data_IF_317166067782
#
_entry.id   IF_317166067782
#
_cell.length_a   1.000
_cell.length_b   1.000
_cell.length_c   1.000
_cell.angle_alpha   90.00
_cell.angle_beta   90.00
_cell.angle_gamma   90.00
#
_symmetry.space_group_name_H-M   'P 1'
#
loop_
_entity.id
_entity.type
_entity.pdbx_description
1 polymer ?
#
# COMPACT_ATOMS: atom_id res chain seq x y z
N UNK A 1 39.20 -19.88 8.05
CA UNK A 1 39.48 -19.52 9.05
C UNK A 1 38.89 -18.69 10.00
N UNK A 2 37.72 -18.49 10.56
CA UNK A 2 36.63 -17.54 11.22
C UNK A 2 38.02 -16.12 11.46
N UNK A 3 37.32 -15.44 10.86
CA UNK A 3 38.32 -14.34 10.98
C UNK A 3 38.56 -13.09 12.00
N UNK A 4 39.47 -13.24 12.86
CA UNK A 4 39.19 -12.13 14.10
C UNK A 4 38.03 -11.40 13.94
N UNK A 5 37.57 -11.10 14.75
CA UNK A 5 36.86 -10.31 15.56
C UNK A 5 37.33 -9.14 15.58
N UNK A 6 37.20 -7.75 15.23
CA UNK A 6 37.53 -5.98 15.06
C UNK A 6 37.86 -5.83 16.92
N UNK A 7 38.98 -5.66 17.49
CA UNK A 7 39.08 -5.05 18.40
C UNK A 7 38.21 -3.86 18.94
N UNK A 8 37.69 -3.81 20.21
CA UNK A 8 37.37 -2.70 20.43
C UNK A 8 38.15 -1.19 20.21
N UNK A 9 39.45 -0.95 19.78
CA UNK A 9 39.93 0.06 19.49
C UNK A 9 39.86 0.09 17.89
N UNK A 10 39.59 -0.67 16.85
CA UNK A 10 39.33 -0.71 15.63
C UNK A 10 38.18 -0.42 15.66
N UNK A 11 36.91 -0.79 16.29
CA UNK A 11 35.21 -0.46 16.26
C UNK A 11 34.98 0.82 16.81
N UNK A 12 35.83 1.30 17.84
CA UNK A 12 35.90 3.32 17.67
C UNK A 12 36.15 3.54 16.44
N UNK A 13 37.08 3.57 16.22
CA UNK A 13 37.35 4.02 15.28
C UNK A 13 36.21 3.76 14.09
N UNK A 14 35.83 3.07 13.74
CA UNK A 14 34.65 2.59 12.89
C UNK A 14 33.50 3.42 12.87
N UNK A 15 32.74 3.22 14.47
CA UNK A 15 31.56 4.01 14.80
C UNK A 15 32.08 5.42 15.28
N UNK A 16 33.09 5.92 15.41
CA UNK A 16 33.54 7.34 15.82
C UNK A 16 33.11 7.85 14.04
N UNK A 17 33.63 7.30 12.84
CA UNK A 17 33.48 7.41 11.35
C UNK A 17 31.86 7.26 11.60
N UNK A 18 31.10 6.66 11.99
CA UNK A 18 29.74 6.60 10.69
C UNK A 18 28.93 7.54 11.72
N UNK A 19 29.17 7.33 13.58
CA UNK A 19 28.49 8.36 14.20
C UNK A 19 28.51 9.55 14.50
N UNK A 20 30.08 10.03 13.90
CA UNK A 20 30.28 11.60 13.88
C UNK A 20 29.42 12.60 14.46
N UNK A 21 28.38 13.04 13.84
CA UNK A 21 27.20 13.78 13.98
C UNK A 21 26.50 13.50 14.73
N UNK A 22 26.33 12.73 15.62
CA UNK A 22 25.53 12.70 17.01
C UNK A 22 26.71 12.42 18.58
N UNK A 23 27.91 12.39 17.96
CA UNK A 23 28.56 12.38 19.07
C UNK A 23 29.45 14.08 19.45
N UNK A 24 29.69 13.54 20.58
CA UNK A 24 30.39 15.03 21.44
C UNK A 24 31.14 15.26 22.73
N UNK A 25 31.80 16.05 22.91
CA UNK A 25 32.83 15.51 24.12
C UNK A 25 32.16 15.02 25.18
N UNK A 26 31.17 14.78 25.55
CA UNK A 26 30.11 14.51 26.36
C UNK A 26 29.49 12.52 25.97
N UNK A 27 29.40 12.51 24.41
CA UNK A 27 29.35 11.46 24.21
C UNK A 27 29.92 10.85 23.08
N UNK A 28 30.79 9.82 23.77
CA UNK A 28 31.99 8.86 22.00
C UNK A 28 31.60 7.85 21.39
N UNK A 29 32.51 7.26 20.69
CA UNK A 29 31.90 6.18 20.28
C UNK A 29 32.77 4.63 20.82
N UNK A 30 33.53 5.34 22.12
CA UNK A 30 34.07 4.07 23.05
C UNK A 30 33.27 3.45 23.61
N UNK A 31 32.28 3.99 24.33
CA UNK A 31 31.20 2.56 25.03
C UNK A 31 30.76 1.98 24.13
N UNK A 32 30.12 2.10 22.87
CA UNK A 32 29.63 1.46 22.09
C UNK A 32 30.73 0.23 21.29
N UNK A 33 31.94 0.69 21.10
CA UNK A 33 32.75 -0.50 20.77
C UNK A 33 33.59 -1.30 21.80
N UNK A 34 33.04 -1.04 23.17
CA UNK A 34 33.41 -1.74 23.84
C UNK A 34 32.10 -2.87 23.93
N UNK A 35 31.25 -2.47 24.09
CA UNK A 35 29.61 -3.24 23.96
C UNK A 35 29.88 -3.95 22.91
N UNK A 36 30.85 -3.84 22.06
CA UNK A 36 30.45 -5.02 20.33
C UNK A 36 31.68 -5.50 20.17
N UNK A 37 32.54 -5.13 20.85
CA UNK A 37 34.08 -5.83 20.64
C UNK A 37 33.66 -7.60 20.98
N UNK A 38 32.80 -7.95 22.48
CA UNK A 38 33.33 -8.92 22.27
C UNK A 38 32.02 -10.12 21.39
N UNK A 39 31.24 -9.13 20.77
CA UNK A 39 30.70 -10.40 19.51
C UNK A 39 31.57 -10.82 18.22
N UNK A 40 31.23 -11.80 17.80
CA UNK A 40 31.48 -12.51 16.80
C UNK A 40 31.71 -11.58 15.91
N UNK A 41 32.61 -11.75 14.39
CA UNK A 41 32.80 -10.97 13.52
C UNK A 41 32.01 -10.57 12.54
N UNK A 42 31.21 -11.76 12.09
CA UNK A 42 29.86 -11.79 11.57
C UNK A 42 28.63 -10.74 12.10
N UNK A 43 28.46 -11.14 13.74
CA UNK A 43 27.61 -10.33 14.19
C UNK A 43 28.08 -8.48 14.27
N UNK A 44 29.76 -8.42 14.48
CA UNK A 44 30.00 -7.21 14.57
C UNK A 44 29.65 -6.39 13.24
N UNK A 45 30.16 -6.77 12.00
CA UNK A 45 29.91 -7.07 10.39
C UNK A 45 28.31 -6.40 10.07
N UNK A 46 27.39 -7.40 10.44
CA UNK A 46 26.05 -6.86 10.51
C UNK A 46 25.37 -5.53 11.05
N UNK A 47 26.18 -5.40 12.50
CA UNK A 47 25.66 -4.46 13.26
C UNK A 47 26.75 -2.85 12.54
N UNK A 48 27.66 -2.87 12.18
CA UNK A 48 28.50 -2.02 11.29
C UNK A 48 27.57 -1.65 10.21
N UNK A 49 27.54 -2.88 9.25
CA UNK A 49 26.32 -2.27 8.37
C UNK A 49 25.16 -1.80 8.88
N UNK A 50 24.04 -2.21 9.46
CA UNK A 50 23.26 -1.64 9.84
C UNK A 50 22.68 0.05 10.22
N UNK A 51 24.26 0.21 11.11
CA UNK A 51 24.60 1.30 11.52
C UNK A 51 24.65 2.51 10.28
N UNK A 52 25.16 2.09 9.33
CA UNK A 52 25.56 3.06 8.51
C UNK A 52 24.46 2.95 7.39
N UNK A 53 23.31 1.99 7.10
CA UNK A 53 21.93 2.01 6.54
C UNK A 53 20.98 2.81 7.75
N UNK A 54 21.24 3.26 8.75
CA UNK A 54 20.39 4.19 9.69
C UNK A 54 20.71 5.22 9.79
N UNK A 55 22.09 5.48 9.89
CA UNK A 55 22.57 6.78 9.70
C UNK A 55 22.92 7.43 8.78
N UNK A 56 22.63 6.70 7.69
CA UNK A 56 21.76 7.41 6.20
C UNK A 56 20.61 8.70 6.38
N UNK A 57 19.85 8.11 7.11
CA UNK A 57 18.18 8.51 7.59
C UNK A 57 18.28 9.57 8.61
N UNK A 58 19.22 8.75 9.95
CA UNK A 58 19.24 9.70 11.52
C UNK A 58 20.38 9.05 12.28
N UNK A 59 21.29 9.86 12.75
CA UNK A 59 22.35 9.56 13.61
C UNK A 59 22.12 9.14 14.93
N UNK A 60 21.00 9.59 15.40
CA UNK A 60 20.72 9.12 16.97
C UNK A 60 20.13 7.73 16.73
N UNK A 61 18.97 7.37 15.51
CA UNK A 61 18.60 6.09 15.93
C UNK A 61 19.60 5.36 15.53
N UNK A 62 20.76 5.67 14.51
CA UNK A 62 21.76 4.36 14.32
C UNK A 62 22.90 4.41 15.54
N UNK A 63 22.72 5.43 16.88
CA UNK A 63 23.22 5.58 18.13
C UNK A 63 22.62 4.48 18.85
N UNK A 64 21.29 4.34 18.83
CA UNK A 64 20.25 3.59 19.41
C UNK A 64 20.25 2.47 19.37
N UNK A 65 20.31 2.04 18.16
CA UNK A 65 20.87 0.23 17.59
C UNK A 65 22.14 0.35 17.99
N UNK A 66 22.85 1.04 17.68
CA UNK A 66 24.22 0.45 18.28
C UNK A 66 24.51 -0.16 19.43
N UNK A 67 23.61 0.81 20.79
CA UNK A 67 23.82 0.47 21.85
C UNK A 67 22.69 -0.39 22.12
N UNK A 68 21.67 -1.13 21.00
CA UNK A 68 20.91 -2.22 21.70
C UNK A 68 21.20 -3.24 21.44
N UNK A 69 21.89 -3.66 20.39
CA UNK A 69 22.48 -4.49 19.25
C UNK A 69 22.92 -5.76 19.94
N UNK A 70 23.63 -5.38 21.32
CA UNK A 70 24.53 -7.01 21.90
C UNK A 70 23.27 -7.19 22.21
N UNK A 71 22.40 -6.92 22.79
CA UNK A 71 21.08 -7.65 24.02
C UNK A 71 20.19 -7.82 22.91
N UNK A 72 20.16 -7.48 21.66
CA UNK A 72 19.23 -8.19 20.54
C UNK A 72 20.30 -9.32 20.02
N UNK A 73 21.60 -9.72 19.95
CA UNK A 73 22.22 -10.41 19.20
C UNK A 73 22.00 -11.62 20.02
N UNK A 74 21.85 -11.45 21.37
CA UNK A 74 21.62 -12.31 22.54
C UNK A 74 20.77 -13.19 22.80
N UNK A 75 19.56 -12.65 21.90
CA UNK A 75 18.18 -13.16 21.68
C UNK A 75 17.64 -13.36 20.69
N UNK A 76 17.89 -13.18 19.42
CA UNK A 76 17.22 -12.92 18.15
C UNK A 76 18.23 -13.36 17.10
N UNK A 77 17.48 -13.91 16.17
CA UNK A 77 18.30 -14.10 14.86
C UNK A 77 18.57 -13.16 14.20
N UNK A 78 19.44 -13.19 12.74
CA UNK A 78 19.76 -11.83 11.96
C UNK A 78 18.73 -11.70 11.43
N UNK A 79 17.47 -12.49 11.21
CA UNK A 79 16.25 -12.04 10.44
C UNK A 79 15.16 -11.23 11.10
N UNK A 80 15.41 -12.00 12.52
CA UNK A 80 14.65 -10.86 13.66
C UNK A 80 15.23 -9.43 13.86
N UNK A 81 16.53 -9.69 13.80
CA UNK A 81 16.68 -8.16 14.23
C UNK A 81 16.38 -7.23 13.19
N UNK A 82 16.29 -7.89 11.79
CA UNK A 82 16.26 -6.70 10.23
C UNK A 82 14.70 -6.16 10.42
N UNK A 83 13.92 -7.41 10.64
CA UNK A 83 12.87 -7.03 11.13
C UNK A 83 12.50 -6.16 12.41
N UNK A 84 13.28 -5.77 13.47
CA UNK A 84 13.08 -5.27 14.55
C UNK A 84 13.45 -4.16 14.38
N UNK A 85 14.61 -3.63 13.51
CA UNK A 85 15.11 -2.39 13.14
C UNK A 85 14.36 -1.77 12.12
N UNK A 86 13.51 -2.58 11.32
CA UNK A 86 12.77 -2.06 10.07
C UNK A 86 11.32 -1.53 11.10
N UNK A 87 10.71 -2.52 12.23
CA UNK A 87 9.65 -1.57 12.68
C UNK A 87 10.05 -0.02 14.04
N UNK A 88 11.46 -0.02 14.12
CA UNK A 88 12.14 0.73 14.76
C UNK A 88 12.19 2.29 13.83
N UNK A 89 12.06 2.03 12.62
CA UNK A 89 12.37 2.76 11.52
C UNK A 89 11.19 3.54 11.05
N UNK A 90 10.26 2.19 10.82
CA UNK A 90 9.29 3.14 10.54
C UNK A 90 8.08 3.53 11.15
N UNK A 91 8.49 3.49 13.14
CA UNK A 91 7.92 4.09 13.89
C UNK A 91 8.90 5.33 13.85
N UNK A 92 9.66 5.53 13.55
CA UNK A 92 10.72 6.70 13.69
C UNK A 92 10.28 7.76 12.82
N UNK A 93 9.61 7.53 11.48
CA UNK A 93 9.35 8.27 10.31
C UNK A 93 7.59 8.40 10.56
N UNK A 94 6.99 7.41 10.83
CA UNK A 94 5.88 7.97 11.10
C UNK A 94 5.67 9.22 12.85
N UNK A 95 6.36 8.25 13.89
CA UNK A 95 5.77 8.97 15.57
C UNK A 95 6.69 9.30 15.50
N UNK A 96 7.80 9.52 15.08
CA UNK A 96 8.97 10.65 15.54
C UNK A 96 10.44 10.04 16.66
N UNK A 97 11.44 10.64 16.67
CA UNK A 97 12.38 10.10 17.05
C UNK A 97 12.49 9.16 18.51
N UNK A 98 11.71 9.95 19.11
CA UNK A 98 10.91 9.31 20.49
C UNK A 98 10.60 7.79 20.94
N UNK A 99 9.76 7.71 19.73
CA UNK A 99 8.35 6.66 19.81
C UNK A 99 9.66 5.65 18.85
N UNK A 100 10.71 5.74 18.02
CA UNK A 100 11.50 5.27 17.19
C UNK A 100 12.45 4.92 17.94
N UNK A 101 12.95 5.23 19.22
CA UNK A 101 14.51 5.12 19.88
C UNK A 101 13.53 3.91 20.79
N UNK A 102 12.13 4.09 21.39
CA UNK A 102 11.67 3.72 22.22
C UNK A 102 11.76 1.96 22.09
N UNK A 103 11.67 1.63 20.93
CA UNK A 103 11.35 0.50 20.00
C UNK A 103 12.43 -0.43 20.36
N UNK A 104 14.08 0.09 20.55
CA UNK A 104 15.01 -0.13 20.34
C UNK A 104 15.79 -0.55 21.80
N UNK A 105 14.53 0.27 22.86
CA UNK A 105 15.15 -0.10 24.30
C UNK A 105 14.04 -1.16 24.63
N UNK A 106 13.02 -1.06 24.33
CA UNK A 106 11.96 -2.64 24.53
C UNK A 106 12.10 -3.75 23.95
N UNK A 107 13.10 -4.06 23.96
CA UNK A 107 13.57 -5.57 23.42
C UNK A 107 12.60 -6.83 23.74
N UNK A 108 13.22 -6.50 25.19
CA UNK A 108 12.15 -7.85 25.89
C UNK A 108 10.58 -7.61 25.49
N UNK A 109 9.56 -6.57 25.37
CA UNK A 109 7.97 -6.13 25.15
C UNK A 109 8.34 -6.65 23.60
N UNK A 110 9.38 -6.66 22.51
CA UNK A 110 9.28 -6.86 20.99
C UNK A 110 9.10 -8.10 21.16
N UNK A 111 10.06 -9.06 21.73
CA UNK A 111 10.75 -10.45 22.20
C UNK A 111 9.11 -11.31 22.48
N UNK A 112 8.69 -10.73 23.48
CA UNK A 112 7.37 -11.24 23.92
C UNK A 112 6.32 -10.82 23.00
N UNK A 113 6.25 -10.29 22.03
CA UNK A 113 5.15 -9.69 21.28
C UNK A 113 4.74 -10.48 19.66
N UNK A 114 6.42 -10.86 19.43
CA UNK A 114 6.89 -11.39 18.66
C UNK A 114 7.54 -13.38 18.70
N UNK A 115 7.75 -13.34 20.69
CA UNK A 115 7.65 -14.85 21.09
C UNK A 115 7.05 -16.01 20.05
N UNK A 116 7.15 -16.83 19.18
CA UNK A 116 6.49 -18.01 18.82
C UNK A 116 5.54 -17.22 17.30
N UNK A 117 6.04 -16.17 16.86
CA UNK A 117 5.02 -15.70 15.66
C UNK A 117 6.73 -15.88 14.68
N UNK A 118 6.33 -16.78 13.93
CA UNK A 118 7.02 -16.74 12.52
C UNK A 118 6.98 -15.97 11.73
N UNK A 119 8.14 -15.05 11.11
CA UNK A 119 8.12 -13.88 10.13
C UNK A 119 8.05 -13.87 8.81
N UNK A 120 6.42 -13.89 8.18
CA UNK A 120 6.69 -13.57 6.66
C UNK A 120 7.25 -12.48 6.16
N UNK A 121 7.97 -12.40 5.08
CA UNK A 121 8.59 -11.45 4.54
C UNK A 121 7.76 -10.96 3.27
N UNK A 122 7.86 -9.67 3.44
CA UNK A 122 7.04 -9.19 1.64
C UNK A 122 8.28 -10.16 0.19
N UNK A 123 9.78 -9.87 -0.03
CA UNK A 123 10.28 -10.61 -0.55
C UNK A 123 10.01 -11.77 -1.16
N UNK A 124 10.16 -12.91 0.45
CA UNK A 124 9.55 -14.32 -0.28
C UNK A 124 8.25 -14.49 -1.09
N UNK A 125 7.60 -13.53 -0.95
CA UNK A 125 5.77 -13.73 -0.90
C UNK A 125 5.93 -12.73 -2.44
N UNK A 126 6.52 -11.94 -2.60
CA UNK A 126 6.71 -11.01 -3.69
C UNK A 126 5.34 -11.07 -5.29
N UNK A 127 6.43 -12.67 -5.41
CA UNK A 127 5.61 -13.31 -6.87
C UNK A 127 4.39 -13.35 -6.92
N UNK A 128 4.10 -14.24 -5.43
CA UNK A 128 2.75 -15.26 -5.38
C UNK A 128 1.69 -13.98 -5.10
N UNK A 129 2.10 -12.89 -4.44
CA UNK A 129 1.48 -11.92 -4.34
C UNK A 129 0.76 -10.85 -5.51
N UNK A 130 1.54 -10.64 -6.75
CA UNK A 130 1.76 -10.67 -7.96
C UNK A 130 0.69 -11.45 -8.80
N UNK A 131 0.75 -12.57 -8.48
CA UNK A 131 -0.08 -13.56 -9.46
C UNK A 131 -1.05 -13.73 -9.05
N UNK A 132 -1.35 -13.72 -7.62
CA UNK A 132 -2.73 -13.11 -6.28
C UNK A 132 -3.33 -11.72 -6.85
N UNK A 133 -2.72 -11.20 -7.04
CA UNK A 133 -3.38 -9.91 -7.61
C UNK A 133 -3.85 -9.58 -8.72
N UNK A 134 -3.07 -10.58 -9.71
CA UNK A 134 -3.36 -10.42 -11.24
C UNK A 134 -4.51 -11.38 -11.20
N UNK A 135 -4.97 -12.38 -10.72
CA UNK A 135 -6.25 -13.10 -10.41
C UNK A 135 -7.43 -12.15 -10.10
N UNK A 136 -6.90 -10.80 -9.18
CA UNK A 136 -8.11 -10.45 -8.28
C UNK A 136 -8.69 -9.46 -8.88
N UNK A 137 -7.77 -8.55 -9.99
CA UNK A 137 -7.95 -7.46 -10.87
C UNK A 137 -7.84 -7.85 -12.60
N UNK A 138 -7.78 -9.08 -12.62
CA UNK A 138 -8.18 -9.25 -13.87
C UNK A 138 -6.65 -8.62 -14.83
N UNK A 139 -5.21 -8.21 -14.26
CA UNK A 139 -4.53 -7.31 -14.70
C UNK A 139 -3.35 -7.20 -13.49
N UNK A 140 -2.11 -7.16 -14.23
CA UNK A 140 -0.64 -6.72 -13.69
C UNK A 140 -0.84 -5.61 -12.02
N UNK A 141 -0.89 -6.24 -11.00
CA UNK A 141 -0.98 -5.22 -9.80
C UNK A 141 0.70 -4.59 -9.27
N UNK A 142 0.98 -3.69 -9.36
CA UNK A 142 2.14 -3.15 -8.77
C UNK A 142 2.21 -3.21 -7.53
N UNK A 143 3.08 -3.81 -7.09
CA UNK A 143 3.34 -4.28 -5.54
C UNK A 143 4.74 -3.50 -5.01
N UNK A 144 4.71 -2.87 -3.95
CA UNK A 144 5.99 -2.29 -2.87
C UNK A 144 5.94 -2.16 -1.62
N UNK A 145 7.17 -2.30 -0.78
CA UNK A 145 7.32 -1.97 0.34
C UNK A 145 6.81 -0.60 0.99
N UNK A 146 6.10 -0.76 2.01
CA UNK A 146 5.74 0.64 2.78
C UNK A 146 5.71 0.42 4.41
N UNK A 147 5.82 1.56 4.76
CA UNK A 147 6.13 1.54 6.60
C UNK A 147 4.88 1.21 7.53
N UNK A 148 3.70 1.29 6.55
CA UNK A 148 1.69 1.24 6.58
C UNK A 148 1.21 0.37 5.56
N UNK A 149 0.57 -1.22 5.40
CA UNK A 149 -0.50 -1.09 4.07
C UNK A 149 -1.27 0.13 3.33
N UNK A 150 -0.90 0.70 2.56
CA UNK A 150 -1.82 1.67 1.83
C UNK A 150 -1.38 1.25 0.10
N UNK A 151 -2.50 2.62 -0.85
CA UNK A 151 -2.26 2.50 -2.01
C UNK A 151 -2.47 3.94 -2.47
N UNK A 152 -1.69 4.19 -3.56
CA UNK A 152 -2.09 5.35 -4.38
C UNK A 152 -2.75 4.90 -5.83
N UNK A 153 -3.67 4.00 -5.54
CA UNK A 153 -4.61 3.54 -6.45
C UNK A 153 -3.58 2.54 -7.84
N UNK A 154 -2.57 2.83 -7.83
CA UNK A 154 -1.50 2.20 -9.11
C UNK A 154 -1.11 0.60 -8.36
N UNK A 155 -0.33 1.34 -7.02
CA UNK A 155 0.80 0.32 -6.26
C UNK A 155 0.02 0.59 -5.36
N UNK A 156 0.09 -0.97 -4.72
CA UNK A 156 -0.24 -1.79 -3.46
C UNK A 156 1.00 -1.42 -2.31
N UNK A 157 0.97 -0.77 -1.59
CA UNK A 157 2.54 -0.65 -0.56
C UNK A 157 1.96 -1.78 0.99
N UNK A 158 2.50 -2.63 0.48
CA UNK A 158 2.27 -3.89 1.77
C UNK A 158 3.62 -3.53 2.39
N UNK A 159 3.74 -4.13 4.11
CA UNK A 159 4.76 -4.31 5.36
C UNK A 159 6.06 -4.86 4.76
N UNK A 160 6.97 -4.28 4.82
CA UNK A 160 8.11 -5.29 4.56
C UNK A 160 8.03 -7.05 5.22
N UNK A 161 7.54 -6.49 6.50
CA UNK A 161 7.69 -7.74 7.36
C UNK A 161 6.00 -8.18 7.75
N UNK A 162 5.27 -9.33 8.29
CA UNK A 162 4.81 -9.23 9.26
C UNK A 162 4.64 -10.75 10.48
N UNK A 163 4.52 -10.12 11.46
CA UNK A 163 4.71 -11.35 12.41
C UNK A 163 3.70 -11.05 13.46
N UNK A 164 2.75 -11.16 13.16
CA UNK A 164 1.09 -11.07 14.03
C UNK A 164 0.68 -11.91 14.78
N UNK A 165 0.96 -13.34 13.87
CA UNK A 165 0.66 -14.69 14.28
C UNK A 165 1.50 -16.03 14.59
N UNK A 166 1.55 -17.16 15.12
CA UNK A 166 2.42 -17.90 15.68
C UNK A 166 3.06 -18.16 14.20
N UNK A 167 2.18 -18.22 13.40
CA UNK A 167 2.35 -18.96 12.01
C UNK A 167 2.64 -18.83 10.54
N UNK A 168 3.88 -18.65 10.18
CA UNK A 168 3.89 -17.86 9.02
C UNK A 168 3.47 -18.03 7.99
N UNK A 169 2.72 -19.14 7.43
CA UNK A 169 1.68 -19.03 6.70
C UNK A 169 0.46 -18.09 7.13
N UNK A 170 -0.21 -17.95 8.17
CA UNK A 170 -0.87 -17.42 8.27
C UNK A 170 -0.78 -16.12 8.18
N UNK A 171 0.59 -15.42 9.00
CA UNK A 171 0.81 -13.59 8.66
C UNK A 171 1.20 -13.70 6.84
N UNK A 172 1.60 -14.97 6.03
CA UNK A 172 1.18 -14.63 4.85
C UNK A 172 -0.49 -14.68 4.56
N UNK A 173 -0.97 -15.00 4.60
CA UNK A 173 -2.60 -14.60 4.83
C UNK A 173 -3.18 -13.45 5.10
N UNK A 174 -2.31 -12.73 5.96
CA UNK A 174 -2.04 -11.31 6.40
C UNK A 174 -2.10 -10.52 5.37
N UNK A 175 -0.99 -10.62 4.38
CA UNK A 175 -0.66 -10.33 3.23
C UNK A 175 -1.26 -10.20 1.97
N UNK A 176 -2.27 -11.44 2.01
CA UNK A 176 -3.38 -11.44 0.99
C UNK A 176 -4.69 -10.77 1.60
N UNK A 177 -4.74 -9.78 2.91
CA UNK A 177 -6.24 -9.63 3.24
C UNK A 177 -5.76 -8.01 2.89
N UNK A 178 -4.79 -7.68 3.01
CA UNK A 178 -3.99 -6.51 2.79
C UNK A 178 -4.01 -6.40 1.61
N UNK A 179 -3.56 -7.25 0.42
CA UNK A 179 -3.88 -6.87 -0.73
C UNK A 179 -4.87 -6.85 -1.56
N UNK A 180 -6.10 -7.40 -0.80
CA UNK A 180 -7.11 -7.41 -1.19
C UNK A 180 -8.01 -6.47 -0.55
N UNK A 181 -7.76 -5.91 0.03
CA UNK A 181 -8.46 -4.19 0.75
C UNK A 181 -8.34 -3.29 0.14
N UNK A 182 -6.63 -3.54 -0.34
CA UNK A 182 -5.79 -2.14 -0.56
C UNK A 182 -6.37 -2.34 -2.05
N UNK A 183 -6.78 -3.45 -2.92
CA UNK A 183 -7.47 -3.42 -4.31
C UNK A 183 -8.72 -2.86 -4.41
N UNK A 184 -9.44 -3.75 -3.39
CA UNK A 184 -10.81 -3.21 -2.85
C UNK A 184 -11.32 -2.01 -2.67
N UNK A 185 -10.16 -0.78 -2.01
CA UNK A 185 -10.32 0.58 -2.44
C UNK A 185 -10.41 1.69 -3.46
N UNK A 186 -9.76 1.13 -4.03
CA UNK A 186 -9.85 1.85 -5.77
C UNK A 186 -11.17 0.75 -6.79
N UNK A 187 -11.46 -0.74 -5.90
CA UNK A 187 -12.53 -1.19 -7.12
C UNK A 187 -14.05 -0.96 -6.44
N UNK A 188 -14.06 -0.37 -5.43
CA UNK A 188 -15.31 -0.15 -4.89
C UNK A 188 -15.52 1.49 -4.45
N UNK A 189 -14.70 2.26 -4.72
CA UNK A 189 -14.66 3.68 -5.30
C UNK A 189 -14.53 4.46 -4.07
N UNK A 190 -13.71 3.95 -3.20
CA UNK A 190 -13.18 4.77 -1.80
C UNK A 190 -12.45 6.29 -2.25
N UNK A 191 -12.20 6.36 -3.34
CA UNK A 191 -11.45 7.81 -3.46
C UNK A 191 -12.48 8.58 -4.48
N UNK A 192 -13.57 8.19 -4.48
CA UNK A 192 -14.65 8.92 -5.18
C UNK A 192 -14.37 10.27 -4.65
N UNK A 193 -14.54 10.23 -3.56
CA UNK A 193 -15.19 11.40 -2.38
C UNK A 193 -13.52 12.35 -2.11
N UNK A 194 -13.65 13.50 -1.34
CA UNK A 194 -12.76 14.16 -0.93
C UNK A 194 -12.28 13.47 0.29
N UNK A 195 -11.57 12.75 0.71
CA UNK A 195 -11.26 11.95 1.97
C UNK A 195 -10.43 13.43 2.64
N UNK A 196 -9.39 13.52 2.31
CA UNK A 196 -8.60 14.52 2.59
C UNK A 196 -9.46 15.55 3.34
N UNK A 197 -9.88 16.76 2.57
CA UNK A 197 -11.39 17.44 3.11
C UNK A 197 -12.06 17.27 3.96
N UNK A 198 -12.59 15.82 4.05
CA UNK A 198 -13.26 15.70 5.15
C UNK A 198 -13.05 15.40 6.25
N UNK A 199 -11.19 14.68 6.11
CA UNK A 199 -10.54 14.52 7.55
C UNK A 199 -10.62 15.65 7.84
N UNK A 200 -9.92 16.70 7.36
CA UNK A 200 -9.03 18.25 7.70
C UNK A 200 -10.20 18.96 8.15
N UNK A 201 -11.55 18.86 8.44
CA UNK A 201 -12.81 19.49 9.41
C UNK A 201 -12.73 19.27 10.04
N UNK A 202 -12.24 17.98 10.70
CA UNK A 202 -12.06 17.19 12.23
C UNK A 202 -11.07 18.27 12.98
N UNK A 203 -10.76 18.03 14.44
CA UNK A 203 -10.27 18.53 15.67
C UNK A 203 -8.72 17.91 15.29
N UNK A 204 -8.69 16.46 14.94
CA UNK A 204 -7.91 16.08 15.19
C UNK A 204 -8.10 15.32 13.50
N UNK A 205 -7.00 15.27 12.47
CA UNK A 205 -7.56 15.13 11.08
C UNK A 205 -7.01 13.59 11.32
N UNK A 206 -6.12 13.45 11.92
CA UNK A 206 -5.33 12.07 11.89
C UNK A 206 -5.39 11.44 12.40
N UNK A 207 -6.58 11.16 13.15
CA UNK A 207 -7.54 10.51 13.71
C UNK A 207 -9.18 10.23 13.54
N UNK A 208 -9.14 11.14 12.52
CA UNK A 208 -10.34 11.20 11.60
C UNK A 208 -10.16 9.80 10.60
N UNK A 209 -8.86 10.64 9.73
CA UNK A 209 -8.47 9.20 8.83
C UNK A 209 -8.05 7.87 9.52
N UNK A 210 -7.70 7.83 10.40
CA UNK A 210 -7.67 6.01 11.64
C UNK A 210 -8.88 6.02 11.31
N UNK A 211 -9.62 6.24 11.78
CA UNK A 211 -11.02 6.18 11.86
C UNK A 211 -11.88 5.46 10.99
N UNK A 212 -11.81 6.57 9.74
CA UNK A 212 -12.55 6.69 7.99
C UNK A 212 -12.21 5.02 7.65
N UNK A 213 -11.08 5.23 7.76
CA UNK A 213 -10.21 3.75 7.28
C UNK A 213 -10.51 2.48 7.77
N UNK A 214 -10.70 2.71 9.01
CA UNK A 214 -11.44 1.47 9.67
C UNK A 214 -12.83 1.45 9.68
N UNK A 215 -13.47 2.14 8.99
CA UNK A 215 -15.24 2.18 8.84
C UNK A 215 -14.91 1.43 7.40
N UNK A 216 -14.38 2.20 6.18
CA UNK A 216 -14.13 1.80 4.76
C UNK A 216 -13.49 0.22 5.08
N UNK A 217 -12.88 -0.22 6.15
CA UNK A 217 -12.37 -1.49 5.60
C UNK A 217 -13.78 -2.10 5.99
N UNK A 218 -14.95 -1.85 7.06
CA UNK A 218 -16.00 -2.62 7.29
C UNK A 218 -16.57 -2.85 6.34
N UNK A 219 -16.67 -2.05 5.18
CA UNK A 219 -17.80 -1.78 3.78
C UNK A 219 -17.06 -2.35 2.95
N UNK A 220 -15.52 -2.71 2.59
CA UNK A 220 -15.03 -3.33 1.90
C UNK A 220 -14.88 -5.01 2.21
N UNK A 221 -14.59 -5.23 3.09
CA UNK A 221 -15.30 -6.29 3.89
C UNK A 221 -15.96 -7.12 3.45
N UNK A 222 -17.76 -6.53 3.38
CA UNK A 222 -18.87 -6.79 3.17
C UNK A 222 -19.02 -6.57 1.06
N UNK A 223 -18.04 -5.98 0.48
CA UNK A 223 -18.30 -5.99 -0.75
C UNK A 223 -17.23 -7.60 -1.38
N UNK A 224 -16.13 -7.55 -0.60
CA UNK A 224 -15.60 -8.29 -0.69
C UNK A 224 -15.96 -9.68 -0.23
N UNK A 225 -16.95 -10.41 0.34
CA UNK A 225 -17.48 -11.15 0.98
C UNK A 225 -18.36 -12.11 -0.27
N UNK A 226 -18.75 -10.91 -0.91
CA UNK A 226 -20.46 -11.21 -1.83
C UNK A 226 -19.87 -12.19 -2.69
N UNK A 227 -18.13 -11.65 -3.19
CA UNK A 227 -17.85 -11.95 -4.88
C UNK A 227 -16.31 -13.24 -4.31
N UNK A 228 -15.69 -13.13 -3.03
CA UNK A 228 -14.63 -13.87 -2.45
C UNK A 228 -14.96 -14.43 -1.22
N UNK A 229 -15.81 -15.42 -0.83
CA UNK A 229 -16.04 -16.01 -0.12
C UNK A 229 -14.42 -17.07 0.65
N UNK A 230 -13.81 -16.91 -0.25
CA UNK A 230 -12.52 -17.57 0.12
C UNK A 230 -11.77 -16.70 1.51
N UNK A 231 -11.39 -15.21 0.54
CA UNK A 231 -10.84 -14.35 1.64
C UNK A 231 -11.63 -14.02 2.56
N UNK A 232 -12.74 -13.85 2.74
CA UNK A 232 -13.64 -13.19 3.63
C UNK A 232 -13.87 -14.31 5.08
N UNK A 233 -13.79 -15.34 4.81
CA UNK A 233 -13.15 -16.23 5.73
C UNK A 233 -12.11 -15.92 6.64
N UNK A 234 -10.94 -15.74 5.93
CA UNK A 234 -9.79 -15.15 6.38
C UNK A 234 -10.15 -13.92 7.28
N UNK A 235 -10.73 -12.92 6.55
CA UNK A 235 -11.27 -11.63 7.32
C UNK A 235 -11.63 -12.10 8.40
N UNK A 236 -12.54 -12.77 8.36
CA UNK A 236 -13.36 -12.97 9.65
C UNK A 236 -12.91 -13.18 10.99
N UNK A 237 -11.93 -14.67 10.45
CA UNK A 237 -10.98 -15.29 11.32
C UNK A 237 -9.93 -14.18 11.74
N UNK A 238 -9.63 -13.58 10.97
CA UNK A 238 -8.47 -12.25 11.46
C UNK A 238 -9.07 -11.20 12.45
N UNK A 239 -10.41 -10.67 12.24
CA UNK A 239 -11.29 -9.95 12.56
C UNK A 239 -11.68 -10.18 14.01
N UNK A 240 -12.56 -11.15 14.02
CA UNK A 240 -13.18 -12.10 15.16
C UNK A 240 -14.61 -11.04 15.02
N UNK A 241 -15.39 -11.40 16.02
CA UNK A 241 -16.53 -10.69 16.02
C UNK A 241 -16.91 -9.06 16.45
N UNK A 242 -17.01 -8.33 15.40
CA UNK A 242 -17.09 -6.73 15.49
C UNK A 242 -18.33 -6.37 16.00
N UNK A 243 -19.78 -7.76 16.35
CA UNK A 243 -21.14 -7.35 16.88
C UNK A 243 -21.65 -6.34 16.89
N UNK A 244 -20.96 -5.27 16.09
CA UNK A 244 -21.74 -3.56 16.68
C UNK A 244 -23.06 -3.45 15.30
N UNK A 245 -23.75 -2.83 16.15
CA UNK A 245 -24.79 -2.72 14.88
C UNK A 245 -25.11 -1.55 14.36
N UNK A 246 -23.83 -0.47 14.92
CA UNK A 246 -24.14 0.83 14.36
C UNK A 246 -23.24 0.75 12.94
N UNK A 247 -22.52 -0.24 12.06
CA UNK A 247 -21.62 -0.83 11.03
C UNK A 247 -22.63 -1.06 10.09
N UNK A 248 -24.24 -1.57 10.66
CA UNK A 248 -25.06 -2.28 9.76
C UNK A 248 -25.30 -1.63 8.18
N UNK A 249 -24.81 -0.57 8.28
CA UNK A 249 -25.54 0.20 6.88
C UNK A 249 -24.06 0.18 5.84
N UNK A 250 -23.39 -0.24 6.52
CA UNK A 250 -22.19 -0.53 5.60
C UNK A 250 -21.85 -1.70 5.08
N UNK A 251 -22.52 -2.86 5.51
CA UNK A 251 -22.60 -4.06 5.08
C UNK A 251 -24.09 -4.08 4.37
N UNK A 252 -24.76 -3.03 3.44
CA UNK A 252 -25.62 -2.99 2.50
C UNK A 252 -25.06 -3.37 1.53
N UNK A 253 -25.47 -3.75 0.25
CA UNK A 253 -25.59 -3.88 -1.20
C UNK A 253 -25.09 -2.74 -1.93
N UNK A 254 -25.17 -1.93 -1.74
CA UNK A 254 -25.18 -0.60 -2.54
C UNK A 254 -24.66 0.29 -1.34
N UNK A 255 -24.20 -0.21 -0.28
CA UNK A 255 -23.15 1.13 1.01
C UNK A 255 -21.83 1.54 0.04
N UNK A 256 -22.17 3.12 0.08
CA UNK A 256 -20.94 4.14 -0.43
C UNK A 256 -19.71 4.30 0.35
N UNK A 257 -18.31 4.74 -0.08
CA UNK A 257 -18.06 6.23 0.58
C UNK A 257 -18.73 6.59 1.20
N UNK A 258 -19.58 7.20 0.85
CA UNK A 258 -20.50 8.45 1.84
C UNK A 258 -21.17 7.50 3.15
N UNK A 259 -21.38 6.60 2.88
CA UNK A 259 -22.35 6.12 4.24
C UNK A 259 -20.85 5.49 5.63
N UNK A 260 -19.38 5.21 4.74
CA UNK A 260 -18.23 5.54 5.77
C UNK A 260 -18.16 6.77 6.48
N UNK A 261 -18.37 7.80 5.70
CA UNK A 261 -18.36 9.52 6.24
C UNK A 261 -18.97 9.68 7.09
N UNK A 262 -20.43 9.68 6.52
CA UNK A 262 -21.68 9.77 7.48
C UNK A 262 -21.18 9.08 8.84
N UNK A 263 -21.51 7.92 8.83
CA UNK A 263 -20.70 6.93 10.21
C UNK A 263 -19.49 7.92 10.99
N UNK A 264 -18.34 8.16 10.53
CA UNK A 264 -17.46 9.07 10.99
C UNK A 264 -18.17 9.96 11.37
N UNK A 265 -18.89 10.85 11.07
CA UNK A 265 -18.97 12.47 11.66
C UNK A 265 -20.33 11.66 12.80
N UNK A 266 -20.80 10.66 13.15
CA UNK A 266 -21.76 10.11 14.11
C UNK A 266 -20.62 9.25 15.56
N UNK A 267 -19.23 8.90 14.93
CA UNK A 267 -18.77 7.96 15.80
C UNK A 267 -17.27 8.57 16.15
N UNK A 268 -16.74 9.86 15.31
CA UNK A 268 -15.48 10.46 15.95
C UNK A 268 -15.49 10.92 17.66
N UNK A 269 -16.75 11.05 18.34
CA UNK A 269 -16.65 11.48 19.62
C UNK A 269 -16.44 10.33 20.57
N UNK A 270 -17.35 9.28 19.94
CA UNK A 270 -17.84 8.13 20.72
C UNK A 270 -16.46 6.85 20.60
N UNK A 271 -16.16 6.78 19.97
CA UNK A 271 -15.20 5.60 19.66
C UNK A 271 -13.30 5.96 18.94
N UNK A 272 -12.66 5.40 19.49
CA UNK A 272 -11.53 5.15 18.82
C UNK A 272 -11.39 4.21 17.86
N UNK A 273 -10.36 4.20 16.84
CA UNK A 273 -9.85 3.58 15.55
C UNK A 273 -9.43 2.25 15.95
N UNK A 274 -10.41 0.81 15.97
CA UNK A 274 -9.43 -0.13 16.07
C UNK A 274 -8.17 -0.32 15.44
N UNK A 275 -7.20 -0.71 16.11
CA UNK A 275 -5.59 -1.42 15.48
C UNK A 275 -5.44 -2.60 15.65
N UNK A 276 -5.18 -3.20 14.10
CA UNK A 276 -4.83 -4.40 13.84
C UNK A 276 -3.79 -4.68 12.79
N UNK A 277 -3.04 -5.64 13.12
CA UNK A 277 -2.07 -6.25 12.10
C UNK A 277 -2.22 -5.73 10.13
N UNK A 278 -3.67 -6.36 9.87
CA UNK A 278 -3.98 -5.96 8.55
C UNK A 278 -4.57 -4.62 8.63
N UNK A 279 -4.60 -3.54 9.29
CA UNK A 279 -5.12 -1.68 9.20
C UNK A 279 -4.63 -1.38 8.04
N UNK A 280 -5.71 -1.09 6.61
CA UNK A 280 -5.09 -0.47 5.99
C UNK A 280 -4.91 1.22 5.66
N UNK A 281 -4.33 2.12 5.43
CA UNK A 281 -3.85 3.44 5.53
C UNK A 281 -4.63 3.90 4.42
N UNK A 282 -5.23 5.64 4.25
CA UNK A 282 -6.11 6.41 3.29
C UNK A 282 -4.68 7.33 3.47
N UNK A 283 -4.03 7.70 2.59
CA UNK A 283 -3.03 8.65 2.53
C UNK A 283 -3.77 9.48 1.08
N UNK A 284 -3.54 11.22 1.21
CA UNK A 284 -3.67 11.91 0.17
C UNK A 284 -2.91 11.85 -1.44
N UNK A 285 -1.88 11.35 -1.41
CA UNK A 285 -1.16 10.58 -2.59
C UNK A 285 -2.22 9.97 -3.65
N UNK A 286 -3.28 9.08 -2.99
CA UNK A 286 -3.87 8.45 -4.16
C UNK A 286 -5.15 9.26 -4.54
N UNK A 287 -5.26 10.17 -4.40
CA UNK A 287 -6.34 10.96 -4.85
C UNK A 287 -5.28 11.78 -5.64
N UNK A 288 -4.34 12.40 -5.86
CA UNK A 288 -3.55 12.79 -6.90
C UNK A 288 -3.04 12.06 -7.99
N UNK A 289 -3.02 10.86 -7.91
CA UNK A 289 -2.31 9.67 -8.67
C UNK A 289 -3.10 9.39 -9.63
N UNK A 290 -4.89 8.98 -8.75
CA UNK A 290 -5.76 8.69 -9.36
C UNK A 290 -6.36 9.80 -10.26
N UNK A 291 -6.66 11.08 -9.73
CA UNK A 291 -6.67 12.75 -10.58
C UNK A 291 -5.77 12.38 -12.13
N UNK A 292 -4.46 12.01 -11.93
CA UNK A 292 -3.40 11.73 -13.00
C UNK A 292 -4.21 10.94 -14.21
N UNK A 293 -4.32 10.06 -13.44
CA UNK A 293 -4.83 8.54 -14.35
C UNK A 293 -6.28 8.57 -14.91
N UNK A 294 -6.55 9.15 -14.72
CA UNK A 294 -8.14 9.73 -15.35
C UNK A 294 -7.61 10.73 -16.35
N UNK A 295 -7.03 11.87 -16.22
CA UNK A 295 -6.59 12.23 -17.66
C UNK A 295 -5.96 11.53 -18.65
N UNK A 296 -4.85 10.81 -18.11
CA UNK A 296 -3.80 9.93 -18.88
C UNK A 296 -4.30 8.85 -19.91
N UNK A 297 -5.91 7.98 -18.90
CA UNK A 297 -6.87 7.39 -19.75
C UNK A 297 -7.77 7.80 -20.50
N UNK A 298 -8.26 8.81 -20.48
CA UNK A 298 -9.21 9.34 -21.29
C UNK A 298 -8.31 9.97 -22.48
N UNK A 299 -7.22 10.06 -22.63
CA UNK A 299 -6.15 10.09 -24.41
C UNK A 299 -6.14 9.02 -24.58
N UNK A 300 -5.64 7.85 -23.83
CA UNK A 300 -5.63 6.31 -24.34
C UNK A 300 -6.67 5.64 -24.83
N UNK A 301 -7.87 6.27 -23.79
CA UNK A 301 -9.19 5.20 -24.75
C UNK A 301 -9.73 6.19 -26.30
N UNK A 302 -9.36 7.65 -26.05
CA UNK A 302 -9.88 8.14 -27.30
C UNK A 302 -8.52 7.53 -28.60
N UNK A 303 -7.55 7.44 -28.01
CA UNK A 303 -6.48 6.73 -29.22
C UNK A 303 -6.53 5.18 -29.61
N UNK A 304 -7.28 4.76 -28.55
CA UNK A 304 -7.42 3.23 -29.11
C UNK A 304 -8.79 2.78 -29.60
N UNK A 305 -10.03 3.46 -29.77
CA UNK A 305 -10.77 4.13 -30.04
C UNK A 305 -10.49 4.15 -31.49
N UNK A 306 -10.38 5.26 -31.61
CA UNK A 306 -9.81 6.18 -33.20
C UNK A 306 -9.02 4.86 -34.26
N UNK A 307 -7.75 3.82 -33.56
CA UNK A 307 -7.51 3.11 -33.91
C UNK A 307 -8.36 1.55 -34.11
N UNK A 308 -9.08 1.17 -33.00
CA UNK A 308 -10.59 0.27 -33.15
C UNK A 308 -11.41 0.60 -34.62
N UNK A 309 -11.48 2.05 -34.69
CA UNK A 309 -12.45 2.26 -36.07
C UNK A 309 -11.73 2.90 -37.29
N UNK A 310 -10.55 2.49 -37.32
CA UNK A 310 -9.70 2.81 -38.67
C UNK A 310 -9.41 0.81 -39.24
N UNK A 311 -9.36 -0.32 -37.99
CA UNK A 311 -8.97 -1.53 -38.15
C UNK A 311 -10.71 -1.94 -38.73
N UNK A 312 -11.91 -1.61 -38.64
CA UNK A 312 -13.15 -1.61 -38.86
C UNK A 312 -13.38 -1.30 -39.69
N UNK A 313 -12.77 0.26 -40.23
CA UNK A 313 -13.39 0.28 -41.84
C UNK A 313 -12.06 1.16 -42.18
N UNK A 314 -11.11 0.29 -43.40
CA UNK A 314 -9.55 0.63 -43.71
C UNK A 314 -9.97 1.71 -44.36
N UNK A 315 -9.11 2.88 -44.35
CA UNK A 315 -9.36 3.74 -45.58
C UNK A 315 -10.20 5.26 -45.09
N UNK A 316 -10.72 5.10 -44.07
CA UNK A 316 -11.83 6.81 -43.43
C UNK A 316 -10.51 6.96 -42.61
N UNK A 317 -10.29 8.22 -42.86
CA UNK A 317 -9.65 9.43 -42.31
C UNK A 317 -10.26 8.99 -41.03
N UNK A 318 -9.67 9.13 -39.81
CA UNK A 318 -9.92 9.61 -38.21
C UNK A 318 -10.38 11.21 -38.39
N UNK A 319 -11.31 11.60 -38.55
CA UNK A 319 -11.67 13.01 -38.11
C UNK A 319 -12.73 13.09 -36.81
N UNK A 320 -13.09 14.31 -36.63
CA UNK A 320 -13.13 14.89 -35.35
C UNK A 320 -14.50 14.32 -34.77
N UNK A 321 -15.55 13.41 -35.99
CA UNK A 321 -16.87 13.14 -35.56
C UNK A 321 -16.33 11.30 -35.37
N UNK A 322 -15.33 11.02 -35.02
CA UNK A 322 -14.61 9.21 -35.33
C UNK A 322 -15.50 8.93 -34.14
N UNK A 323 -15.12 9.41 -32.82
CA UNK A 323 -15.47 8.85 -31.57
C UNK A 323 -16.88 9.04 -31.47
N UNK A 324 -17.10 9.75 -31.71
CA UNK A 324 -19.12 10.41 -32.00
C UNK A 324 -19.94 8.75 -32.11
N UNK A 325 -19.33 8.40 -33.28
CA UNK A 325 -19.60 7.00 -33.43
C UNK A 325 -19.82 5.27 -32.31
N UNK A 326 -19.12 6.05 -31.22
CA UNK A 326 -19.29 5.05 -30.55
C UNK A 326 -19.88 5.10 -29.76
N UNK A 327 -20.58 3.70 -28.23
CA UNK A 327 -21.61 3.93 -27.87
C UNK A 327 -20.75 3.29 -26.51
N UNK A 328 -21.11 3.53 -25.57
CA UNK A 328 -20.57 2.38 -24.50
C UNK A 328 -21.65 2.54 -23.14
N UNK A 329 -22.23 1.12 -23.32
CA UNK A 329 -23.40 0.77 -22.05
C UNK A 329 -22.81 0.14 -21.12
N UNK A 330 -23.00 0.57 -20.04
CA UNK A 330 -21.70 0.34 -18.79
C UNK A 330 -23.40 -1.05 -18.04
N UNK A 331 -23.05 -1.80 -17.56
CA UNK A 331 -24.20 -2.74 -16.64
C UNK A 331 -24.37 -1.25 -15.34
N UNK A 332 -25.46 -1.36 -14.59
CA UNK A 332 -25.64 -0.66 -13.76
C UNK A 332 -25.02 -1.93 -12.10
N UNK A 333 -24.98 -2.90 -12.86
CA UNK A 333 -24.27 -3.81 -11.37
C UNK A 333 -23.26 -4.81 -12.15
N UNK A 334 -22.13 -4.75 -10.73
CA UNK A 334 -21.18 -5.59 -11.18
C UNK A 334 -21.36 -7.38 -11.30
N UNK A 335 -20.71 -7.53 -12.20
CA UNK A 335 -20.85 -9.49 -12.10
C UNK A 335 -20.21 -9.95 -11.35
N UNK A 336 -20.51 -11.51 -10.89
CA UNK A 336 -20.02 -12.56 -10.10
C UNK A 336 -19.09 -12.18 -9.59
N UNK A 337 -18.06 -11.87 -10.77
CA UNK A 337 -16.43 -11.82 -10.60
C UNK A 337 -16.18 -10.22 -9.83
N UNK A 338 -16.81 -9.07 -9.82
CA UNK A 338 -17.11 -7.46 -9.23
C UNK A 338 -17.11 -7.03 -10.68
N UNK A 339 -16.32 -7.09 -11.88
CA UNK A 339 -16.61 -7.00 -13.32
C UNK A 339 -17.43 -6.03 -13.81
N UNK A 340 -17.35 -5.03 -14.33
CA UNK A 340 -18.41 -3.85 -15.21
C UNK A 340 -18.68 -4.49 -16.32
N UNK A 341 -19.65 -5.47 -16.58
CA UNK A 341 -20.28 -5.78 -17.91
C UNK A 341 -20.47 -4.36 -18.37
N UNK A 342 -19.71 -4.29 -19.53
CA UNK A 342 -20.09 -3.16 -20.46
C UNK A 342 -20.73 -3.63 -21.95
N UNK A 343 -21.29 -2.99 -22.80
CA UNK A 343 -20.82 -2.92 -24.46
C UNK A 343 -20.57 -2.01 -24.83
N UNK A 344 -19.49 -2.22 -26.36
CA UNK A 344 -19.29 -1.56 -27.27
C UNK A 344 -19.53 -1.51 -28.08
N UNK A 345 -20.06 -0.30 -28.78
CA UNK A 345 -20.64 -0.40 -30.19
C UNK A 345 -20.07 0.31 -31.00
N UNK A 346 -20.04 0.22 -32.47
CA UNK A 346 -19.84 1.06 -33.26
C UNK A 346 -20.79 1.25 -34.27
N UNK A 347 -21.26 2.54 -34.84
CA UNK A 347 -22.44 2.85 -35.83
C UNK A 347 -23.48 1.94 -35.28
N UNK A 348 -23.80 1.61 -34.09
CA UNK A 348 -24.95 0.60 -33.83
C UNK A 348 -24.85 -0.69 -33.77
N UNK A 349 -23.25 -1.20 -34.41
CA UNK A 349 -23.27 -2.28 -34.31
C UNK A 349 -21.86 -3.17 -33.05
N UNK A 350 -22.83 -3.82 -32.67
CA UNK A 350 -21.46 -4.43 -31.16
C UNK A 350 -20.40 -4.81 -31.88
N UNK A 351 -19.14 -4.32 -30.90
CA UNK A 351 -18.06 -4.56 -31.29
C UNK A 351 -17.13 -5.30 -30.12
N UNK A 352 -16.57 -6.37 -30.01
CA UNK A 352 -15.95 -6.46 -29.42
C UNK A 352 -14.59 -5.66 -29.09
N UNK A 353 -14.28 -5.30 -27.69
CA UNK A 353 -12.86 -4.28 -27.33
C UNK A 353 -11.90 -5.85 -27.66
N UNK A 354 -10.61 -5.05 -28.33
CA UNK A 354 -9.18 -5.83 -27.79
C UNK A 354 -9.17 -5.56 -26.02
N UNK A 355 -8.32 -6.53 -25.46
CA UNK A 355 -8.21 -6.99 -24.16
C UNK A 355 -7.82 -5.43 -23.32
N UNK A 356 -6.86 -5.11 -23.94
CA UNK A 356 -6.44 -3.43 -23.34
C UNK A 356 -7.00 -2.62 -23.34
N UNK A 357 -8.12 -2.41 -23.86
CA UNK A 357 -9.38 -1.64 -23.83
C UNK A 357 -10.59 -1.93 -23.50
N UNK A 358 -11.05 -3.08 -23.13
CA UNK A 358 -11.38 -3.66 -22.34
C UNK A 358 -10.74 -3.18 -20.77
N UNK A 359 -9.33 -3.43 -21.03
CA UNK A 359 -9.05 -2.86 -19.41
C UNK A 359 -8.86 -1.78 -18.90
N UNK A 360 -8.65 -0.75 -19.83
CA UNK A 360 -9.06 0.64 -19.93
C UNK A 360 -10.10 1.27 -19.68
N UNK A 361 -11.00 0.69 -20.17
CA UNK A 361 -12.92 0.74 -20.15
C UNK A 361 -13.07 0.34 -18.65
N UNK A 362 -12.84 -0.71 -18.04
CA UNK A 362 -13.17 -0.94 -16.01
C UNK A 362 -12.20 0.01 -15.54
N UNK A 363 -10.65 0.19 -15.82
CA UNK A 363 -9.97 1.20 -15.38
C UNK A 363 -11.19 2.54 -14.74
N UNK A 364 -11.37 2.88 -16.17
CA UNK A 364 -12.14 4.46 -16.11
C UNK A 364 -14.02 4.61 -15.27
N UNK A 365 -14.66 2.76 -15.71
CA UNK A 365 -15.51 2.62 -15.16
C UNK A 365 -15.17 2.29 -13.31
N UNK A 366 -14.14 1.91 -12.78
CA UNK A 366 -14.03 1.92 -11.64
C UNK A 366 -13.94 3.39 -10.71
N UNK A 367 -13.03 4.23 -11.59
CA UNK A 367 -12.88 4.98 -10.97
C UNK A 367 -13.87 6.02 -11.18
N UNK A 368 -15.01 6.27 -12.26
CA UNK A 368 -15.99 7.68 -12.15
C UNK A 368 -17.15 7.32 -12.59
N UNK A 369 -17.47 5.93 -12.09
CA UNK A 369 -18.78 4.88 -11.90
C UNK A 369 -19.90 4.89 -13.17
N UNK A 370 -18.84 5.29 -14.19
CA UNK A 370 -19.53 5.85 -15.72
C UNK A 370 -18.36 5.76 -16.76
N UNK A 371 -18.66 5.52 -18.04
CA UNK A 371 -17.84 6.46 -18.59
C UNK A 371 -18.62 7.72 -19.37
N UNK A 372 -17.89 8.92 -18.80
CA UNK A 372 -18.43 10.43 -19.29
C UNK A 372 -18.85 10.50 -20.92
N UNK A 373 -19.90 10.63 -21.56
CA UNK A 373 -19.98 11.20 -23.07
C UNK A 373 -18.90 12.20 -23.43
N UNK A 374 -18.31 13.14 -22.70
CA UNK A 374 -17.08 14.05 -23.31
C UNK A 374 -15.74 12.83 -23.48
N UNK A 375 -15.86 11.70 -23.24
CA UNK A 375 -14.68 10.40 -23.44
C UNK A 375 -15.12 10.08 -24.57
N UNK A 376 -15.59 10.13 -25.66
CA UNK A 376 -16.42 9.69 -26.80
C UNK A 376 -16.41 11.00 -27.89
N UNK A 377 -16.05 12.30 -27.40
CA UNK A 377 -15.79 13.44 -28.25
C UNK A 377 -14.12 13.93 -27.83
N UNK A 378 -13.77 14.29 -29.48
CA UNK A 378 -12.13 15.25 -29.61
C UNK A 378 -12.45 15.95 -28.56
N UNK A 379 -11.48 15.64 -27.69
CA UNK A 379 -11.13 16.67 -26.94
C UNK A 379 -10.38 18.11 -27.86
N UNK A 380 -11.26 18.97 -27.29
CA UNK A 380 -11.34 20.04 -28.59
C UNK A 380 -10.12 20.63 -29.31
N UNK A 381 -9.35 20.42 -30.17
CA UNK A 381 -7.97 21.13 -31.18
C UNK A 381 -6.49 21.79 -30.23
N UNK A 382 -6.79 20.13 -29.63
CA UNK A 382 -5.56 20.31 -28.86
C UNK A 382 -4.42 19.39 -29.58
N UNK A 383 -3.45 20.49 -30.79
CA UNK A 383 -2.53 19.83 -31.67
C UNK A 383 -1.73 18.54 -30.84
N UNK A 384 -1.74 17.29 -31.60
CA UNK A 384 -1.10 16.24 -31.73
C UNK A 384 0.36 16.90 -32.13
N UNK A 385 1.18 17.17 -31.63
CA UNK A 385 2.85 17.64 -31.78
C UNK A 385 2.75 16.00 -32.36
N UNK A 386 2.61 15.51 -33.52
CA UNK A 386 4.02 14.77 -33.99
C UNK A 386 4.98 15.17 -34.09
N UNK A 387 6.07 15.16 -34.03
CA UNK A 387 7.48 15.34 -34.21
C UNK A 387 8.44 14.91 -33.19
N UNK A 388 9.22 13.89 -33.29
CA UNK A 388 10.37 13.79 -33.51
C UNK A 388 10.87 12.05 -33.40
N UNK A 389 10.78 11.61 -34.32
CA UNK A 389 12.22 10.05 -34.83
C UNK A 389 12.90 10.86 -35.22
N UNK A 390 14.21 11.53 -34.60
CA UNK A 390 15.34 11.83 -35.30
C UNK A 390 15.88 10.12 -35.80
N UNK A 391 16.44 9.87 -37.27
CA UNK A 391 17.52 9.00 -37.68
C UNK A 391 18.90 8.59 -36.76
#
# INVERSE_FOLDING_TARGET
MPEAGYTAAALDTRLDYLLSPVLSSRRTAAPLAKLLAPLQRSQQDFVLHWIGVIAHTNYEMAYQFAAAAPAALARLDTTAIEAWIIQAMDTYDRDGLQRGSEVFKQIDTWTQATAGAEIATFEEYAHVLQLFGCGLAGRPLNLDTGSEPWTDTETLYLPAHIAALPNKAENFNIYKVLATLLWAQGRYGTFRADLAGVCAAFADPARATALLSHLESLRLEACIGRVLPGIARDMIRLRGDTGDERYAVLTAPDATVNDSIHLLHQLYGVIDAPRHAWTTGLRPAAQSVREARIKREQGELAAALADLAQENKPGTKPGADTLERFRINAATAAGDDGSIAFELQLDGATVTPPDHVSQLMDSILQDLGGIPDEYLRAAGDGRYDAGARED
#
